data_IF_587592248905
#
_entry.id   IF_587592248905
#
_cell.length_a   1.000
_cell.length_b   1.000
_cell.length_c   1.000
_cell.angle_alpha   90.00
_cell.angle_beta   90.00
_cell.angle_gamma   90.00
#
_symmetry.space_group_name_H-M   'P 1'
#
loop_
_entity.id
_entity.type
_entity.pdbx_description
1 polymer ?
#
# COMPACT_ATOMS: atom_id res chain seq x y z
N UNK A 1 -12.47 -16.44 -13.61
CA UNK A 1 -13.52 -15.11 -13.37
C UNK A 1 -13.67 -14.81 -12.04
N UNK A 2 -14.36 -15.57 -11.55
CA UNK A 2 -14.47 -15.40 -9.84
C UNK A 2 -13.65 -15.37 -8.77
N UNK A 3 -12.43 -16.02 -8.88
CA UNK A 3 -11.11 -15.84 -8.61
C UNK A 3 -10.26 -15.24 -8.42
N UNK A 4 -10.74 -14.72 -9.76
CA UNK A 4 -9.60 -13.47 -10.14
C UNK A 4 -10.00 -12.01 -10.20
N UNK A 5 -12.11 -11.90 -9.77
CA UNK A 5 -12.33 -10.50 -9.40
C UNK A 5 -11.91 -10.29 -8.07
N UNK A 6 -12.22 -11.58 -6.94
CA UNK A 6 -11.50 -11.86 -5.75
C UNK A 6 -10.32 -10.91 -5.62
N UNK A 7 -9.47 -11.84 -5.87
CA UNK A 7 -8.07 -11.57 -5.95
C UNK A 7 -7.75 -10.13 -6.00
N UNK A 8 -7.92 -9.08 -7.13
CA UNK A 8 -8.03 -7.60 -7.38
C UNK A 8 -8.78 -7.11 -6.39
N UNK A 9 -10.12 -7.51 -6.02
CA UNK A 9 -10.81 -6.82 -4.96
C UNK A 9 -9.92 -7.05 -3.47
N UNK A 10 -9.31 -8.10 -3.24
CA UNK A 10 -8.48 -7.87 -2.02
C UNK A 10 -7.04 -7.25 -2.23
N UNK A 11 -6.42 -6.80 -3.46
CA UNK A 11 -5.27 -5.73 -3.32
C UNK A 11 -5.54 -4.73 -3.35
N UNK A 12 -7.03 -4.45 -3.85
CA UNK A 12 -7.46 -3.22 -3.74
C UNK A 12 -7.46 -2.38 -2.33
N UNK A 13 -8.06 -3.01 -1.71
CA UNK A 13 -8.41 -2.84 -0.60
C UNK A 13 -7.27 -2.83 0.23
N UNK A 14 -6.25 -3.35 0.03
CA UNK A 14 -5.23 -3.87 0.98
C UNK A 14 -4.34 -1.59 0.42
N UNK A 15 -4.16 -1.76 -0.71
CA UNK A 15 -3.92 -0.54 -1.27
C UNK A 15 -4.29 0.80 -0.76
N UNK A 16 -5.77 0.60 -0.58
CA UNK A 16 -6.72 1.80 -0.21
C UNK A 16 -6.46 2.38 1.52
N UNK A 17 -6.10 0.93 1.85
CA UNK A 17 -5.83 0.88 3.27
C UNK A 17 -4.50 1.70 3.79
N UNK A 18 -3.30 1.41 3.03
CA UNK A 18 -2.18 2.36 2.87
C UNK A 18 -2.49 3.70 2.77
N UNK A 19 -3.29 4.05 1.47
CA UNK A 19 -3.76 5.02 1.17
C UNK A 19 -4.09 6.00 2.35
N UNK A 20 -5.06 5.01 2.96
CA UNK A 20 -6.06 5.80 4.04
C UNK A 20 -4.85 6.36 5.48
N UNK A 21 -4.15 5.24 5.71
CA UNK A 21 -3.23 5.45 6.58
C UNK A 21 -2.16 6.49 6.06
N UNK A 22 -1.77 6.73 5.01
CA UNK A 22 -1.18 7.85 4.33
C UNK A 22 -1.66 9.48 4.81
N UNK A 23 -3.15 8.82 4.83
CA UNK A 23 -3.98 10.36 4.51
C UNK A 23 -3.95 10.81 5.79
N UNK A 24 -3.69 9.85 7.28
CA UNK A 24 -3.86 10.37 8.52
C UNK A 24 -2.12 10.70 9.11
N UNK A 25 -1.50 11.03 8.28
CA UNK A 25 -0.12 11.26 8.50
C UNK A 25 0.92 10.01 9.23
N UNK A 26 0.48 9.02 8.63
CA UNK A 26 1.05 7.62 9.37
C UNK A 26 1.77 6.93 8.14
N UNK A 27 3.12 7.26 8.10
CA UNK A 27 4.39 6.23 7.45
C UNK A 27 4.50 4.93 8.08
N UNK A 28 3.98 3.66 7.72
CA UNK A 28 4.12 2.77 8.33
C UNK A 28 5.33 2.14 7.30
N UNK A 29 6.82 1.60 8.36
CA UNK A 29 7.70 1.29 7.36
C UNK A 29 8.47 -0.34 7.69
N UNK A 30 7.01 -1.50 7.83
CA UNK A 30 6.65 -2.54 7.50
C UNK A 30 5.81 -2.47 6.63
N UNK A 31 5.45 -1.96 5.51
CA UNK A 31 4.07 -2.83 4.48
C UNK A 31 4.99 -3.79 3.44
N UNK A 32 3.87 -4.95 3.96
CA UNK A 32 4.04 -6.37 3.46
C UNK A 32 2.52 -6.85 2.96
N UNK A 33 2.44 -7.86 2.38
CA UNK A 33 1.35 -8.76 1.93
C UNK A 33 1.04 -9.61 3.52
N UNK A 34 1.86 -9.60 3.97
CA UNK A 34 2.02 -10.45 5.69
C UNK A 34 1.49 -10.06 6.52
N UNK A 35 1.52 -8.69 6.50
CA UNK A 35 0.66 -7.96 7.54
C UNK A 35 -0.65 -7.67 7.05
N UNK A 36 -1.43 -8.31 5.99
CA UNK A 36 -2.37 -7.67 5.97
C UNK A 36 -3.51 -9.42 6.49
N UNK A 37 -4.54 -9.46 7.23
CA UNK A 37 -5.29 -10.11 7.28
C UNK A 37 -7.19 -9.84 6.59
N UNK A 38 -7.32 -11.17 6.56
CA UNK A 38 -8.62 -11.29 5.15
C UNK A 38 -9.37 -11.79 5.80
N UNK A 39 -10.60 -10.92 6.07
CA UNK A 39 -12.13 -11.92 6.81
C UNK A 39 -12.49 -11.81 5.50
N UNK A 40 -13.29 -13.61 5.35
CA UNK A 40 -14.66 -13.38 4.93
C UNK A 40 -15.77 -13.39 5.65
N UNK A 41 -16.54 -12.47 5.33
CA UNK A 41 -18.25 -12.24 5.64
C UNK A 41 -19.07 -13.38 5.65
N UNK A 42 -20.33 -13.23 5.91
CA UNK A 42 -21.33 -14.33 6.05
C UNK A 42 -22.14 -14.41 5.00
N UNK A 43 -21.94 -13.38 3.91
CA UNK A 43 -22.40 -13.20 2.98
C UNK A 43 -21.50 -13.55 1.47
N UNK A 44 -20.45 -13.85 1.87
CA UNK A 44 -19.00 -14.44 1.41
C UNK A 44 -18.06 -13.40 0.67
N UNK A 45 -18.41 -12.09 1.15
CA UNK A 45 -17.37 -11.23 0.76
C UNK A 45 -16.24 -10.45 1.16
N UNK A 46 -14.95 -10.23 0.49
CA UNK A 46 -13.72 -9.86 1.95
C UNK A 46 -13.51 -8.64 2.63
N UNK A 47 -13.18 -8.89 3.56
CA UNK A 47 -12.78 -7.45 4.13
C UNK A 47 -11.19 -7.62 4.45
N UNK A 48 -10.52 -6.75 4.16
CA UNK A 48 -8.97 -6.32 4.45
C UNK A 48 -8.54 -5.64 5.49
N UNK A 49 -7.71 -5.96 6.55
CA UNK A 49 -7.17 -5.68 7.38
C UNK A 49 -6.12 -5.35 7.53
N UNK A 50 -5.27 -4.74 7.59
CA UNK A 50 -3.52 -3.98 7.60
C UNK A 50 -3.57 -4.34 9.37
N UNK A 51 -2.60 -5.29 9.80
CA UNK A 51 -2.13 -5.85 11.20
C UNK A 51 -0.14 -4.95 11.16
N UNK A 52 0.04 -4.97 12.42
CA UNK A 52 1.46 -4.57 12.29
C UNK A 52 1.83 -3.09 12.10
N UNK A 53 1.95 -2.43 13.29
CA UNK A 53 2.01 -0.86 12.69
C UNK A 53 3.32 -0.64 14.10
N UNK A 54 4.26 -1.64 14.17
CA UNK A 54 5.01 -1.61 15.32
C UNK A 54 6.15 -0.80 14.75
N UNK A 55 5.96 -0.70 13.62
CA UNK A 55 7.35 0.21 12.85
C UNK A 55 6.86 1.33 12.17
N UNK A 56 5.71 1.86 12.46
CA UNK A 56 5.33 3.09 12.07
C UNK A 56 5.71 3.99 12.71
N UNK A 57 5.53 5.39 12.22
CA UNK A 57 5.67 6.45 12.42
C UNK A 57 4.63 7.57 12.18
N UNK A 58 4.14 8.62 12.67
CA UNK A 58 3.48 9.74 12.49
C UNK A 58 4.62 10.92 11.92
N UNK A 59 4.25 11.46 10.99
CA UNK A 59 4.40 12.66 10.55
C UNK A 59 5.07 14.10 11.75
N UNK A 60 5.72 14.24 11.74
CA UNK A 60 6.88 15.26 12.73
C UNK A 60 5.95 16.32 12.61
N UNK A 61 5.20 17.28 13.36
CA UNK A 61 4.86 18.55 13.74
C UNK A 61 5.88 19.56 12.70
N UNK A 62 7.01 19.50 12.52
CA UNK A 62 8.02 20.41 12.10
C UNK A 62 8.62 19.50 10.84
N UNK A 63 8.37 18.43 10.20
CA UNK A 63 8.49 17.80 8.92
C UNK A 63 7.64 18.28 7.92
N UNK A 64 8.48 19.05 6.75
CA UNK A 64 7.97 18.90 5.94
C UNK A 64 7.31 18.39 4.76
N UNK A 65 6.55 19.29 3.97
CA UNK A 65 5.95 18.07 2.70
C UNK A 65 6.89 17.51 1.84
N UNK A 66 7.93 18.23 1.52
CA UNK A 66 9.09 17.64 0.73
C UNK A 66 9.98 16.47 1.69
N UNK A 67 9.71 16.31 2.54
CA UNK A 67 10.74 15.87 3.33
C UNK A 67 9.44 14.46 3.78
N UNK A 68 8.28 14.56 4.48
CA UNK A 68 7.24 13.45 4.39
C UNK A 68 6.94 12.76 3.14
N UNK A 69 7.00 13.70 1.45
CA UNK A 69 7.22 13.10 0.59
C UNK A 69 8.22 12.28 -0.22
N UNK A 70 9.16 12.79 -0.02
CA UNK A 70 10.26 11.67 0.07
C UNK A 70 10.25 10.29 1.36
N UNK A 71 10.05 10.62 2.15
CA UNK A 71 9.44 9.50 2.72
C UNK A 71 8.55 8.44 2.69
N UNK A 72 7.67 9.00 2.27
CA UNK A 72 6.72 8.28 1.43
C UNK A 72 7.11 7.33 -0.04
N UNK A 73 7.74 7.89 -0.58
CA UNK A 73 8.29 7.50 -1.76
C UNK A 73 9.49 6.65 -1.64
N UNK A 74 10.82 6.71 -0.72
CA UNK A 74 11.43 6.20 -0.07
C UNK A 74 10.98 4.44 0.04
N UNK A 75 9.73 4.63 1.11
CA UNK A 75 9.35 3.46 1.69
C UNK A 75 8.36 2.74 0.63
N UNK A 76 8.13 3.22 -0.25
CA UNK A 76 6.75 3.20 -1.67
C UNK A 76 5.91 2.17 -1.25
N UNK A 77 5.23 2.38 -0.04
CA UNK A 77 4.17 1.67 0.62
C UNK A 77 2.78 0.99 -0.19
N UNK A 78 3.14 1.53 -1.17
CA UNK A 78 1.76 1.71 -2.42
C UNK A 78 2.19 -0.02 -3.44
N UNK A 79 3.75 0.11 -3.68
CA UNK A 79 4.50 -0.76 -4.45
C UNK A 79 4.81 -2.16 -3.69
N UNK A 80 5.05 -1.82 -2.21
CA UNK A 80 5.26 -3.07 -1.06
C UNK A 80 4.36 -3.89 -0.63
N UNK A 81 3.04 -3.45 -1.53
CA UNK A 81 1.84 -4.43 -1.27
C UNK A 81 1.38 -4.66 -2.73
N UNK A 82 1.05 -3.80 -3.79
CA UNK A 82 -0.09 -3.50 -4.83
C UNK A 82 1.18 -4.57 -6.08
N UNK A 83 2.37 -3.73 -6.47
CA UNK A 83 3.43 -4.77 -6.96
C UNK A 83 3.93 -5.97 -6.63
N UNK A 84 4.38 -6.29 -5.50
CA UNK A 84 4.50 -7.37 -4.64
C UNK A 84 3.49 -8.59 -5.29
N UNK A 85 2.21 -8.02 -4.60
CA UNK A 85 1.08 -9.11 -5.38
C UNK A 85 0.85 -9.22 -6.80
N UNK A 86 0.65 -8.22 -7.72
CA UNK A 86 1.01 -8.41 -8.73
C UNK A 86 1.99 -9.38 -9.59
N UNK A 87 3.05 -9.51 -8.89
CA UNK A 87 4.35 -10.41 -8.95
C UNK A 87 3.90 -11.76 -8.56
N UNK A 88 3.32 -11.66 -7.07
CA UNK A 88 3.00 -13.22 -6.70
C UNK A 88 1.97 -13.67 -7.31
N UNK A 89 1.36 -13.18 -7.80
CA UNK A 89 -0.28 -13.49 -8.45
C UNK A 89 -0.08 -14.00 -9.72
N UNK A 90 0.65 -13.18 -10.83
CA UNK A 90 1.48 -13.14 -12.18
C UNK A 90 2.24 -14.87 -12.01
N UNK A 91 2.83 -15.19 -11.29
CA UNK A 91 3.18 -16.60 -11.16
C UNK A 91 2.25 -17.96 -11.27
N UNK A 92 1.19 -17.70 -10.77
CA UNK A 92 0.11 -18.58 -9.99
C UNK A 92 -0.88 -18.07 -11.10
N UNK A 93 -0.55 -17.39 -12.72
CA UNK A 93 -1.44 -17.13 -13.81
C UNK A 93 -2.06 -15.95 -14.01
N UNK A 94 -2.11 -15.66 -12.43
CA UNK A 94 -2.81 -14.24 -12.49
C UNK A 94 -3.09 -12.98 -12.92
N UNK A 95 -3.29 -12.20 -14.00
CA UNK A 95 -2.66 -10.50 -14.14
C UNK A 95 -3.52 -9.82 -13.59
N UNK A 96 -2.73 -8.92 -12.24
CA UNK A 96 -3.24 -8.35 -12.05
C UNK A 96 -2.97 -6.77 -12.40
N UNK A 97 -4.27 -6.17 -12.37
CA UNK A 97 -4.21 -4.59 -12.81
C UNK A 97 -3.56 -3.82 -11.51
N UNK A 98 -2.38 -3.19 -11.27
CA UNK A 98 -2.19 -2.46 -10.76
C UNK A 98 -1.63 -1.23 -10.99
N UNK A 99 -2.01 -0.09 -10.36
CA UNK A 99 -1.20 1.72 -10.88
C UNK A 99 -0.88 1.70 -9.49
N UNK A 100 0.00 2.54 -9.59
CA UNK A 100 1.04 3.06 -8.14
C UNK A 100 0.49 4.29 -8.57
N UNK A 101 0.37 5.58 -7.33
CA UNK A 101 -0.32 6.80 -7.35
C UNK A 101 0.81 7.37 -7.47
N UNK A 102 0.87 8.70 -8.09
CA UNK A 102 1.20 9.65 -8.46
C UNK A 102 1.84 10.82 -7.13
N UNK A 103 1.66 10.29 -5.76
CA UNK A 103 0.53 11.11 -4.70
C UNK A 103 1.94 12.15 -4.48
N UNK A 104 3.33 11.23 -4.66
CA UNK A 104 4.47 11.69 -3.94
C UNK A 104 5.58 12.37 -4.92
N UNK A 105 5.24 11.70 -6.52
CA UNK A 105 6.00 11.98 -7.52
C UNK A 105 6.57 13.40 -7.55
N UNK A 106 5.82 14.33 -7.10
CA UNK A 106 6.66 15.68 -7.31
C UNK A 106 7.78 15.95 -6.25
N UNK A 107 8.09 14.85 -5.67
CA UNK A 107 9.35 15.02 -4.56
C UNK A 107 10.35 13.99 -5.18
N UNK A 108 10.28 13.33 -6.68
CA UNK A 108 10.87 12.18 -6.61
C UNK A 108 12.54 12.69 -7.41
N UNK A 109 12.90 13.90 -7.57
CA UNK A 109 13.55 14.47 -7.93
C UNK A 109 14.83 14.52 -7.29
N UNK A 110 16.08 14.74 -7.40
CA UNK A 110 16.99 15.01 -6.74
C UNK A 110 17.16 16.12 -5.99
N UNK A 111 18.08 16.17 -4.56
CA UNK A 111 18.02 17.68 -4.32
C UNK A 111 19.14 18.34 -5.11
N UNK A 112 18.82 18.88 -6.15
CA UNK A 112 19.17 20.16 -7.14
C UNK A 112 19.91 20.93 -6.15
N UNK A 113 21.18 20.53 -5.56
CA UNK A 113 22.43 21.51 -5.45
C UNK A 113 23.02 22.35 -6.52
#
# INVERSE_FOLDING_TARGET
MIVDLLSEGIVDQAVAIVQVVGDHNILNRDVRPDNFIIEQNRSGSYRVFMIDFGLARLRGRDESDRDWGKAKLNRDEEGAVGLVMKKRLAREGFELRFEKSDRYMEWAGGDDE
#
